data_IF_827374253599
#
_entry.id   IF_827374253599
#
_cell.length_a   1.000
_cell.length_b   1.000
_cell.length_c   1.000
_cell.angle_alpha   90.00
_cell.angle_beta   90.00
_cell.angle_gamma   90.00
#
_symmetry.space_group_name_H-M   'P 1'
#
loop_
_entity.id
_entity.type
_entity.pdbx_description
1 polymer ?
#
# COMPACT_ATOMS: atom_id res chain seq x y z
N UNK A 1 2.46 -70.66 -38.20
CA UNK A 1 1.74 -69.58 -37.83
C UNK A 1 1.16 -69.30 -37.03
N UNK A 2 1.26 -69.65 -35.50
CA UNK A 2 0.68 -70.18 -34.56
C UNK A 2 0.90 -68.93 -33.13
N UNK A 3 0.77 -68.71 -32.23
CA UNK A 3 0.97 -67.76 -31.48
C UNK A 3 0.98 -66.30 -31.63
N UNK A 4 0.20 -65.63 -32.85
CA UNK A 4 0.90 -64.25 -32.75
C UNK A 4 -0.36 -63.69 -32.59
N UNK A 5 -1.65 -64.01 -32.26
CA UNK A 5 -3.30 -63.23 -31.75
C UNK A 5 -3.01 -63.51 -30.10
N UNK A 6 -2.78 -64.48 -29.37
CA UNK A 6 -2.62 -64.46 -28.13
C UNK A 6 -1.96 -63.53 -27.57
N UNK A 7 -0.66 -62.90 -27.48
CA UNK A 7 0.05 -62.06 -27.18
C UNK A 7 -0.27 -60.66 -27.93
N UNK A 8 -0.84 -60.27 -28.83
CA UNK A 8 -1.61 -59.12 -29.18
C UNK A 8 -2.53 -58.64 -28.42
N UNK A 9 -3.72 -59.37 -28.10
CA UNK A 9 -4.54 -59.17 -27.22
C UNK A 9 -4.14 -58.95 -25.69
N UNK A 10 -2.89 -59.69 -25.27
CA UNK A 10 -2.24 -59.55 -24.06
C UNK A 10 -1.24 -58.33 -24.04
N UNK A 11 -1.03 -57.70 -24.90
CA UNK A 11 -0.49 -56.29 -25.33
C UNK A 11 -1.12 -55.55 -25.23
N UNK A 12 -2.07 -55.40 -25.91
CA UNK A 12 -3.21 -54.38 -26.06
C UNK A 12 -4.16 -54.62 -24.38
N UNK A 13 -4.45 -55.11 -24.02
CA UNK A 13 -5.03 -55.10 -22.51
C UNK A 13 -3.97 -54.54 -21.40
N UNK A 14 -2.88 -55.05 -21.79
CA UNK A 14 -1.59 -54.35 -20.96
C UNK A 14 -1.26 -52.99 -20.65
N UNK A 15 -1.30 -52.52 -22.34
CA UNK A 15 -1.35 -51.66 -22.81
C UNK A 15 -2.58 -50.54 -22.53
N UNK A 16 -3.62 -50.67 -22.10
CA UNK A 16 -5.19 -49.84 -22.30
C UNK A 16 -4.86 -50.13 -20.89
N UNK A 17 -4.23 -51.08 -19.69
CA UNK A 17 -4.46 -51.43 -18.22
C UNK A 17 -3.44 -49.98 -17.77
N UNK A 18 -2.21 -49.94 -18.59
CA UNK A 18 -0.71 -48.90 -18.40
C UNK A 18 -1.43 -47.59 -18.34
N UNK A 19 -2.04 -47.11 -19.85
CA UNK A 19 -2.77 -46.07 -19.91
C UNK A 19 -3.98 -45.54 -19.29
N UNK A 20 -4.73 -45.88 -18.56
CA UNK A 20 -5.78 -45.93 -17.73
C UNK A 20 -5.22 -45.45 -16.39
N UNK A 21 -4.18 -46.10 -16.12
CA UNK A 21 -3.63 -46.14 -14.56
C UNK A 21 -2.59 -44.66 -14.86
N UNK A 22 -1.83 -44.87 -16.06
CA UNK A 22 -1.39 -43.38 -16.35
C UNK A 22 -1.85 -41.97 -16.27
N UNK A 23 -3.06 -42.10 -17.14
CA UNK A 23 -3.99 -41.00 -17.06
C UNK A 23 -4.42 -40.53 -15.49
N UNK A 24 -5.18 -41.55 -14.45
CA UNK A 24 -5.20 -41.39 -13.53
C UNK A 24 -4.36 -40.20 -12.41
N UNK A 25 -3.11 -41.10 -12.64
CA UNK A 25 -1.47 -41.00 -11.92
C UNK A 25 -1.26 -39.33 -11.97
N UNK A 26 -1.38 -39.37 -13.64
CA UNK A 26 -1.35 -37.87 -14.38
C UNK A 26 -1.93 -36.65 -13.68
N UNK A 27 -3.76 -37.24 -14.10
CA UNK A 27 -4.64 -36.12 -13.76
C UNK A 27 -4.70 -36.08 -12.42
N UNK A 28 -4.30 -36.83 -10.87
CA UNK A 28 -4.08 -36.46 -9.64
C UNK A 28 -2.65 -35.82 -9.33
N UNK A 29 -1.30 -36.18 -9.88
CA UNK A 29 -0.49 -34.99 -9.98
C UNK A 29 -0.54 -33.72 -10.50
N UNK A 30 -1.10 -33.53 -11.67
CA UNK A 30 -1.32 -32.10 -12.23
C UNK A 30 -2.24 -31.12 -10.86
N UNK A 31 -3.28 -32.28 -10.40
CA UNK A 31 -4.47 -31.20 -9.42
C UNK A 31 -3.41 -30.94 -8.31
N UNK A 32 -2.86 -31.84 -7.48
CA UNK A 32 -1.49 -31.23 -6.77
C UNK A 32 -0.79 -30.04 -7.19
N UNK A 33 -0.11 -30.05 -8.44
CA UNK A 33 0.81 -29.53 -8.75
C UNK A 33 -0.18 -28.16 -9.30
N UNK A 34 -1.23 -28.56 -9.76
CA UNK A 34 -1.88 -26.76 -9.55
C UNK A 34 -2.15 -26.27 -8.31
N UNK A 35 -2.47 -26.75 -7.41
CA UNK A 35 -3.29 -26.13 -6.24
C UNK A 35 -1.69 -25.73 -5.90
N UNK A 36 -0.19 -26.45 -5.87
CA UNK A 36 0.72 -25.69 -5.46
C UNK A 36 0.96 -24.41 -6.32
N UNK A 37 0.87 -24.44 -7.62
CA UNK A 37 1.05 -23.69 -8.14
C UNK A 37 0.18 -22.10 -8.14
N UNK A 38 -0.89 -22.98 -7.58
CA UNK A 38 -1.98 -21.59 -7.86
C UNK A 38 -1.90 -21.12 -5.94
N UNK A 39 -1.66 -21.84 -4.96
CA UNK A 39 -0.69 -20.69 -4.21
C UNK A 39 1.00 -20.29 -4.01
N UNK A 40 1.53 -20.59 -4.88
CA UNK A 40 2.61 -19.73 -4.96
C UNK A 40 2.46 -19.21 -5.62
N UNK A 41 1.52 -18.92 -6.73
CA UNK A 41 1.00 -17.84 -7.12
C UNK A 41 0.41 -16.92 -6.66
N UNK A 42 -0.75 -17.03 -5.69
CA UNK A 42 -1.47 -16.64 -4.60
C UNK A 42 -0.43 -15.67 -3.42
N UNK A 43 0.62 -16.62 -2.98
CA UNK A 43 1.62 -15.72 -2.05
C UNK A 43 2.47 -15.06 -2.94
N UNK A 44 3.08 -15.25 -4.28
CA UNK A 44 4.04 -14.38 -4.91
C UNK A 44 3.70 -13.22 -5.09
N UNK A 45 1.85 -12.74 -5.41
CA UNK A 45 1.06 -12.21 -5.69
C UNK A 45 1.09 -10.89 -4.76
N UNK A 46 0.89 -11.84 -3.19
CA UNK A 46 0.35 -10.72 -2.09
C UNK A 46 2.15 -9.95 -1.58
N UNK A 47 2.79 -10.76 -1.64
CA UNK A 47 4.18 -10.53 -1.18
C UNK A 47 4.30 -9.42 -2.66
N UNK A 48 4.74 -9.24 -3.61
CA UNK A 48 4.54 -8.36 -4.31
C UNK A 48 3.44 -7.03 -4.24
N UNK A 49 2.60 -7.29 -3.60
CA UNK A 49 1.82 -6.15 -3.39
C UNK A 49 2.52 -5.50 -2.47
N UNK A 50 2.54 -6.27 -0.56
CA UNK A 50 3.36 -5.53 -0.02
C UNK A 50 4.56 -4.53 0.15
N UNK A 51 5.39 -5.27 -1.60
CA UNK A 51 6.43 -4.45 -1.35
C UNK A 51 6.53 -3.51 -2.48
N UNK A 52 5.25 -3.31 -3.45
CA UNK A 52 4.45 -2.18 -3.92
C UNK A 52 4.02 -1.12 -3.15
N UNK A 53 3.14 -1.12 -1.80
CA UNK A 53 2.93 -0.89 -0.66
C UNK A 53 3.61 -0.47 -0.03
N UNK A 54 4.41 -0.94 0.38
CA UNK A 54 5.60 0.11 1.33
C UNK A 54 6.45 0.68 0.79
N UNK A 55 6.95 0.77 -0.69
CA UNK A 55 7.68 1.69 -1.81
C UNK A 55 7.03 2.81 -1.82
N UNK A 56 5.45 2.23 -2.09
CA UNK A 56 4.47 3.80 -2.22
C UNK A 56 4.37 4.37 -0.86
N UNK A 57 4.51 3.77 0.25
CA UNK A 57 4.07 4.65 1.35
C UNK A 57 5.31 5.26 1.61
N UNK A 58 6.82 4.86 1.69
CA UNK A 58 7.47 5.07 2.02
C UNK A 58 8.23 6.22 0.95
N UNK A 59 7.77 6.18 -0.31
CA UNK A 59 8.34 7.70 -1.10
C UNK A 59 7.34 8.51 -0.92
N UNK A 60 5.83 8.53 -0.71
CA UNK A 60 4.98 9.85 -0.49
C UNK A 60 5.30 10.47 0.87
N UNK A 61 5.83 9.78 1.96
CA UNK A 61 5.41 9.58 3.26
C UNK A 61 7.21 10.47 3.22
N UNK A 62 8.14 10.39 2.81
CA UNK A 62 9.50 10.74 2.84
C UNK A 62 9.46 11.99 1.56
N UNK A 63 8.47 12.32 0.97
CA UNK A 63 8.24 13.39 -0.12
C UNK A 63 7.76 14.12 0.77
N UNK A 64 6.46 14.19 1.43
CA UNK A 64 5.73 14.59 2.21
C UNK A 64 6.59 15.44 3.53
N UNK A 65 7.52 14.62 4.35
CA UNK A 65 8.28 15.18 5.10
C UNK A 65 9.38 15.96 4.66
N UNK A 66 9.97 15.80 3.36
CA UNK A 66 11.15 16.39 2.97
C UNK A 66 10.56 18.16 2.28
N UNK A 67 9.18 18.34 2.57
CA UNK A 67 8.48 18.91 1.58
C UNK A 67 8.33 19.75 2.78
N UNK A 68 6.85 19.86 3.46
CA UNK A 68 5.96 20.47 4.48
C UNK A 68 6.07 19.83 6.21
N UNK A 69 6.27 18.62 6.15
CA UNK A 69 6.22 17.98 7.51
C UNK A 69 7.37 18.11 8.22
N UNK A 70 8.43 18.13 7.49
CA UNK A 70 9.64 18.37 8.61
C UNK A 70 9.36 19.82 9.11
N UNK A 71 8.93 21.08 8.15
CA UNK A 71 8.51 22.31 8.61
C UNK A 71 8.05 22.30 9.93
N UNK A 72 6.94 21.29 9.37
CA UNK A 72 5.59 21.69 10.39
C UNK A 72 5.93 20.81 11.57
N UNK A 73 6.71 20.09 12.06
CA UNK A 73 7.05 19.75 13.28
C UNK A 73 8.18 20.57 14.33
N UNK A 74 9.04 21.38 13.26
CA UNK A 74 9.67 22.54 13.71
C UNK A 74 9.04 24.17 13.81
N UNK A 75 8.23 24.36 13.24
CA UNK A 75 7.67 25.79 13.45
C UNK A 75 6.81 25.64 15.01
N UNK A 76 6.24 27.27 15.28
CA UNK A 76 5.57 26.98 16.80
C UNK A 76 4.40 27.94 16.54
N UNK A 77 4.63 28.62 15.59
CA UNK A 77 3.50 29.73 14.74
C UNK A 77 2.58 29.36 13.95
N UNK A 78 1.95 29.86 12.80
CA UNK A 78 1.08 29.86 11.25
C UNK A 78 1.98 30.24 10.76
N UNK A 79 2.67 31.80 11.15
CA UNK A 79 3.51 32.84 10.05
C UNK A 79 4.76 32.21 10.03
N UNK A 80 5.21 31.46 10.76
CA UNK A 80 6.89 30.92 10.54
C UNK A 80 6.93 29.70 9.52
N UNK A 81 5.73 29.25 9.04
CA UNK A 81 5.99 28.20 7.91
C UNK A 81 6.10 28.81 6.31
N UNK A 82 7.02 28.29 5.70
CA UNK A 82 7.71 28.77 4.52
C UNK A 82 6.69 28.30 3.43
N UNK A 83 5.27 29.46 3.26
CA UNK A 83 4.34 28.96 2.12
C UNK A 83 4.97 29.75 0.81
N UNK A 84 5.38 28.44 0.43
CA UNK A 84 5.68 28.40 -0.71
C UNK A 84 5.86 26.70 -1.39
N UNK A 85 5.32 25.82 -0.42
CA UNK A 85 4.85 24.63 -0.62
C UNK A 85 3.81 24.24 -1.27
N UNK A 86 3.65 24.64 -2.71
CA UNK A 86 2.73 24.02 -3.62
C UNK A 86 2.44 22.15 -3.33
N UNK A 87 2.56 21.83 -2.31
CA UNK A 87 1.99 20.33 -2.74
C UNK A 87 0.94 20.10 -3.62
N UNK A 88 0.95 20.13 -4.70
CA UNK A 88 0.04 20.51 -6.02
C UNK A 88 -0.61 19.17 -5.89
N UNK A 89 -1.25 18.50 -4.93
CA UNK A 89 -1.54 16.98 -4.60
C UNK A 89 -2.65 16.72 -6.05
N UNK A 90 -2.88 17.31 -7.04
CA UNK A 90 -3.91 16.55 -7.76
C UNK A 90 -3.40 15.57 -8.77
N UNK A 91 -2.60 14.44 -8.61
CA UNK A 91 -2.11 13.55 -8.93
C UNK A 91 -2.62 12.17 -8.37
N UNK A 92 -2.90 11.27 -8.76
CA UNK A 92 -2.93 9.76 -8.13
C UNK A 92 -1.43 9.39 -7.48
N UNK A 93 -0.93 9.83 -6.53
CA UNK A 93 -0.21 9.55 -5.68
C UNK A 93 -0.33 8.02 -5.30
N UNK A 94 -1.39 7.96 -4.95
CA UNK A 94 -1.78 6.17 -4.35
C UNK A 94 -2.28 4.92 -5.02
N UNK A 95 -1.25 5.54 -6.30
CA UNK A 95 -1.75 4.44 -7.19
C UNK A 95 -1.40 2.53 -7.22
N UNK A 96 -0.91 2.68 -6.53
CA UNK A 96 -0.74 1.38 -5.86
C UNK A 96 -1.78 0.69 -4.70
N UNK A 97 -2.12 1.66 -4.08
CA UNK A 97 -3.22 1.49 -2.88
C UNK A 97 -4.55 1.33 -3.80
N UNK A 98 -4.55 1.96 -4.51
CA UNK A 98 -5.93 2.72 -5.53
C UNK A 98 -6.44 1.44 -6.03
N UNK A 99 -5.14 0.82 -7.16
CA UNK A 99 -5.35 -0.51 -8.20
C UNK A 99 -5.31 -1.68 -7.08
N UNK A 100 -5.24 -1.75 -6.14
CA UNK A 100 -4.93 -3.06 -5.08
C UNK A 100 -6.25 -3.49 -4.33
N UNK A 101 -6.83 -2.59 -3.59
CA UNK A 101 -7.90 -2.09 -2.85
C UNK A 101 -8.71 -3.60 -2.38
N UNK A 102 -8.65 -4.40 -3.77
CA UNK A 102 -9.60 -5.79 -3.88
C UNK A 102 -8.35 -7.12 -3.41
N UNK A 103 -7.07 -6.49 -3.22
CA UNK A 103 -6.27 -7.56 -2.71
C UNK A 103 -6.27 -7.48 -0.77
N UNK A 104 -6.54 -6.28 -0.52
CA UNK A 104 -6.59 -6.01 0.80
C UNK A 104 -7.64 -6.64 1.72
N UNK A 105 -8.83 -7.12 1.00
CA UNK A 105 -10.02 -7.79 1.59
C UNK A 105 -9.08 -9.83 1.86
N UNK A 106 -8.34 -9.92 1.38
CA UNK A 106 -7.70 -11.06 1.53
C UNK A 106 -6.82 -11.59 3.05
N UNK A 107 -6.59 -9.85 2.91
CA UNK A 107 -5.81 -9.69 4.80
C UNK A 107 -6.59 -10.42 5.92
N UNK A 108 -5.75 -10.69 7.54
CA UNK A 108 -6.14 -10.34 7.86
C UNK A 108 -7.18 -9.51 8.45
N UNK A 109 -7.93 -9.09 8.55
CA UNK A 109 -9.54 -7.94 9.50
C UNK A 109 -8.43 -6.68 9.99
N UNK A 110 -7.43 -6.51 10.88
CA UNK A 110 -7.05 -5.49 11.57
C UNK A 110 -6.10 -5.17 10.37
N UNK A 111 -4.63 -5.92 10.08
CA UNK A 111 -3.87 -5.43 9.06
C UNK A 111 -4.86 -4.84 7.98
N UNK A 112 -5.48 -5.51 7.73
CA UNK A 112 -6.08 -4.78 6.21
C UNK A 112 -6.70 -3.31 6.17
N UNK A 113 -7.28 -3.17 7.54
CA UNK A 113 -7.91 -2.04 7.99
C UNK A 113 -7.08 -1.20 8.08
N UNK A 114 -6.20 -1.35 9.23
CA UNK A 114 -4.34 -0.73 9.64
C UNK A 114 -4.07 0.11 8.17
N UNK A 115 -3.49 -0.64 7.29
CA UNK A 115 -3.24 0.04 5.91
C UNK A 115 -4.01 0.53 5.72
N UNK A 116 -5.46 0.34 5.02
CA UNK A 116 -6.63 1.34 4.32
C UNK A 116 -6.78 2.37 5.58
N UNK A 117 -6.91 2.62 6.68
CA UNK A 117 -6.71 3.67 7.66
C UNK A 117 -5.34 4.64 7.49
N UNK A 118 -4.35 3.62 7.11
CA UNK A 118 -3.23 5.01 6.83
C UNK A 118 -3.60 5.79 5.68
N UNK A 119 -3.93 4.68 4.45
CA UNK A 119 -3.75 5.56 3.68
C UNK A 119 -4.60 6.50 3.09
N UNK A 120 -5.77 6.56 3.80
CA UNK A 120 -7.23 7.67 4.25
C UNK A 120 -6.75 9.08 4.77
N UNK A 121 -6.00 8.20 6.13
CA UNK A 121 -5.59 9.54 7.05
C UNK A 121 -4.42 10.14 6.36
N UNK A 122 -3.43 9.63 5.77
CA UNK A 122 -2.86 10.17 5.20
C UNK A 122 -2.70 11.39 3.46
N UNK A 123 -4.57 10.60 3.10
CA UNK A 123 -4.73 11.38 1.55
C UNK A 123 -5.49 12.59 1.94
N UNK A 124 -6.55 12.38 3.57
CA UNK A 124 -6.94 13.62 4.46
C UNK A 124 -6.28 14.70 4.67
N UNK A 125 -4.85 13.94 4.95
CA UNK A 125 -3.67 15.37 5.60
C UNK A 125 -3.44 15.75 4.82
N UNK A 126 -3.05 15.41 3.17
CA UNK A 126 -2.50 16.41 2.03
C UNK A 126 -3.89 17.05 1.59
N UNK A 127 -4.91 16.49 1.98
CA UNK A 127 -6.29 17.56 1.69
C UNK A 127 -6.10 18.83 2.23
N UNK A 128 -6.24 18.63 3.58
CA UNK A 128 -5.83 19.36 4.90
C UNK A 128 -5.14 20.63 4.53
N UNK A 129 -3.62 20.16 3.75
CA UNK A 129 -2.94 20.67 4.26
C UNK A 129 -3.02 21.76 2.56
N UNK A 130 -3.75 21.21 1.56
CA UNK A 130 -4.01 22.19 0.37
C UNK A 130 -4.93 23.14 1.17
N UNK A 131 -6.26 22.87 1.85
CA UNK A 131 -6.99 24.08 2.52
C UNK A 131 -5.92 24.92 3.11
N UNK A 132 -4.94 24.72 4.31
CA UNK A 132 -4.56 25.70 4.89
C UNK A 132 -3.53 26.39 3.67
N UNK A 133 -2.96 25.98 2.90
CA UNK A 133 -2.85 27.15 1.91
C UNK A 133 -3.40 27.84 1.65
N UNK A 134 -4.99 27.52 1.29
CA UNK A 134 -5.73 28.69 0.71
C UNK A 134 -5.73 29.66 1.57
N UNK A 135 -6.19 29.25 2.99
CA UNK A 135 -6.19 30.23 3.81
C UNK A 135 -5.00 31.12 4.09
N UNK A 136 -4.20 30.50 4.09
CA UNK A 136 -2.32 30.97 4.37
C UNK A 136 -2.53 32.36 3.04
N UNK A 137 -3.09 32.01 2.00
CA UNK A 137 -2.90 33.11 0.80
C UNK A 137 -4.14 33.84 1.10
N UNK A 138 -5.26 33.07 1.53
CA UNK A 138 -6.45 34.61 1.61
C UNK A 138 -6.09 35.65 2.97
N UNK A 139 -4.91 35.10 4.01
CA UNK A 139 -4.43 35.86 4.94
C UNK A 139 -3.45 37.04 4.62
N UNK A 140 -3.07 36.47 3.39
CA UNK A 140 -1.41 36.87 3.09
C UNK A 140 -2.23 38.58 2.21
N UNK A 141 -3.38 38.37 1.61
CA UNK A 141 -4.25 38.62 0.15
C UNK A 141 -4.42 39.83 1.00
N UNK A 142 -5.45 39.47 2.40
CA UNK A 142 -5.94 40.60 2.69
C UNK A 142 -4.75 41.54 3.94
N UNK A 143 -3.50 41.21 4.21
CA UNK A 143 -2.91 41.91 4.23
C UNK A 143 -2.01 42.76 3.70
N UNK A 144 -2.34 42.45 2.41
CA UNK A 144 -1.42 43.22 1.48
C UNK A 144 -2.44 43.95 0.48
N UNK A 145 -3.63 43.98 0.88
CA UNK A 145 -4.83 44.87 0.39
C UNK A 145 -4.33 46.46 0.99
N UNK A 146 -4.86 47.29 -0.47
CA UNK A 146 -4.77 48.68 -0.20
C UNK A 146 -6.05 49.39 0.73
N UNK A 147 -6.47 48.75 1.34
CA UNK A 147 -7.78 48.98 1.97
C UNK A 147 -8.08 47.90 2.98
N UNK A 148 -6.74 48.44 4.67
CA UNK A 148 -6.43 47.23 5.22
C UNK A 148 -7.69 47.09 6.37
N UNK A 149 -8.37 46.48 6.50
CA UNK A 149 -9.44 46.30 7.73
C UNK A 149 -8.80 45.08 8.75
N UNK A 150 -8.70 46.15 9.54
CA UNK A 150 -7.71 45.20 10.59
C UNK A 150 -8.43 44.25 11.46
N UNK A 151 -9.80 44.47 11.66
CA UNK A 151 -10.65 43.45 11.77
C UNK A 151 -10.74 42.25 11.32
N UNK A 152 -10.53 42.32 9.50
CA UNK A 152 -10.76 41.22 8.95
C UNK A 152 -9.23 40.33 9.57
N UNK A 153 -8.17 41.19 9.37
CA UNK A 153 -6.52 40.67 9.37
C UNK A 153 -6.79 39.94 10.36
N UNK A 154 -7.29 39.81 11.69
CA UNK A 154 -7.03 39.50 13.23
C UNK A 154 -7.68 38.60 12.79
N UNK A 155 -9.47 38.12 12.70
CA UNK A 155 -10.06 36.67 12.23
C UNK A 155 -9.55 35.73 11.38
N UNK A 156 -8.87 36.15 10.62
CA UNK A 156 -8.68 35.49 9.43
C UNK A 156 -7.06 34.99 10.13
N UNK A 157 -6.55 35.43 10.95
CA UNK A 157 -5.16 35.29 11.24
C UNK A 157 -5.50 34.14 12.62
N UNK A 158 -6.49 34.36 13.48
CA UNK A 158 -7.23 33.58 14.41
C UNK A 158 -7.58 32.10 13.73
N UNK A 159 -8.47 32.09 12.71
CA UNK A 159 -8.63 30.90 11.92
C UNK A 159 -7.34 30.21 11.68
N UNK A 160 -6.27 30.86 10.77
CA UNK A 160 -5.54 30.47 10.05
C UNK A 160 -4.79 29.73 11.55
N UNK A 161 -4.63 30.31 12.46
CA UNK A 161 -3.47 29.76 13.71
C UNK A 161 -4.30 28.46 14.40
N UNK A 162 -6.15 28.51 14.56
CA UNK A 162 -6.63 27.23 14.86
C UNK A 162 -6.42 26.17 14.11
N UNK A 163 -6.44 26.37 12.58
CA UNK A 163 -6.29 25.53 11.80
C UNK A 163 -4.80 24.98 11.95
N UNK A 164 -3.88 25.55 12.40
CA UNK A 164 -2.18 25.02 12.02
C UNK A 164 -2.21 24.10 13.23
N UNK A 165 -2.79 24.67 14.43
CA UNK A 165 -2.71 23.57 15.43
C UNK A 165 -3.70 22.16 15.26
N UNK A 166 -4.50 22.07 14.92
CA UNK A 166 -5.10 21.16 14.54
C UNK A 166 -4.09 19.86 13.66
N UNK A 167 -3.82 21.04 12.28
CA UNK A 167 -2.64 20.54 11.19
C UNK A 167 -1.65 19.94 12.49
N UNK A 168 -1.17 20.40 13.23
CA UNK A 168 0.05 19.35 13.73
C UNK A 168 -0.39 18.69 14.45
N UNK A 169 -1.75 18.59 15.49
CA UNK A 169 -2.13 17.16 15.38
C UNK A 169 -2.50 16.04 14.85
N UNK A 170 -2.71 16.85 13.48
CA UNK A 170 -3.26 15.56 12.53
C UNK A 170 -1.81 14.84 11.78
N UNK A 171 -0.94 15.90 12.05
CA UNK A 171 0.23 15.17 11.19
C UNK A 171 0.94 14.35 12.46
N UNK A 172 0.73 15.06 13.81
CA UNK A 172 1.49 13.92 14.83
C UNK A 172 0.59 12.54 14.53
N UNK A 173 -0.51 12.38 14.62
CA UNK A 173 -1.45 11.30 14.34
C UNK A 173 -0.95 10.40 13.35
N UNK A 174 -1.29 11.26 12.16
CA UNK A 174 -0.72 9.91 10.87
C UNK A 174 1.11 9.58 10.89
N UNK A 175 1.48 10.39 11.06
CA UNK A 175 2.82 9.72 11.34
C UNK A 175 3.33 8.86 12.33
N UNK A 176 2.42 8.58 13.19
CA UNK A 176 2.40 7.56 13.85
C UNK A 176 1.90 6.03 13.36
N UNK A 177 0.69 6.46 12.50
CA UNK A 177 -0.09 5.10 11.86
C UNK A 177 0.69 5.22 10.64
N UNK A 178 1.18 5.87 9.89
CA UNK A 178 2.14 5.39 8.98
C UNK A 178 3.48 4.60 8.75
N UNK A 179 4.25 5.09 10.12
CA UNK A 179 5.57 4.28 10.87
C UNK A 179 4.90 2.79 11.21
N UNK A 180 3.90 3.05 11.92
CA UNK A 180 3.50 1.67 12.48
C UNK A 180 2.50 0.51 10.67
N UNK A 181 2.52 1.33 9.83
CA UNK A 181 1.97 0.38 8.84
C UNK A 181 3.47 0.54 7.96
N UNK A 182 4.28 1.02 8.21
CA UNK A 182 5.42 0.75 7.18
C UNK A 182 6.51 -0.75 8.03
N UNK A 183 6.65 -0.63 9.55
CA UNK A 183 7.25 -1.23 10.11
C UNK A 183 6.41 -2.82 9.55
N UNK A 184 4.85 -2.89 9.80
CA UNK A 184 4.26 -3.92 9.64
C UNK A 184 4.84 -4.84 8.36
N UNK A 185 4.42 -3.80 7.65
CA UNK A 185 4.63 -3.82 6.02
C UNK A 185 6.25 -4.71 5.84
N UNK A 186 6.80 -4.55 6.99
CA UNK A 186 8.56 -5.18 6.94
C UNK A 186 8.59 -6.06 7.43
N UNK A 187 7.84 -6.60 8.27
CA UNK A 187 7.77 -7.71 9.10
C UNK A 187 6.84 -8.42 8.40
N UNK A 188 5.65 -8.21 7.43
CA UNK A 188 5.54 -9.81 6.50
C UNK A 188 6.75 -9.49 5.02
N UNK A 189 7.60 -8.66 5.08
CA UNK A 189 8.42 -8.93 3.68
C UNK A 189 9.46 -10.03 4.30
N UNK A 190 9.77 -9.73 5.76
CA UNK A 190 11.02 -10.36 6.03
C UNK A 190 10.26 -12.16 6.61
N UNK A 191 9.08 -11.92 7.18
CA UNK A 191 8.17 -14.08 7.40
C UNK A 191 8.55 -14.58 6.10
N UNK A 192 7.67 -13.61 5.07
CA UNK A 192 7.96 -14.43 3.55
C UNK A 192 9.52 -14.59 3.54
N UNK A 193 10.77 -13.82 3.28
CA UNK A 193 11.74 -13.97 2.89
C UNK A 193 11.81 -15.48 3.58
N UNK A 194 12.11 -15.43 5.23
CA UNK A 194 12.22 -16.63 6.22
C UNK A 194 11.64 -17.97 5.77
N UNK A 195 10.13 -17.64 5.26
CA UNK A 195 9.69 -19.01 4.61
C UNK A 195 10.53 -19.42 3.54
N UNK A 196 10.79 -18.43 2.31
CA UNK A 196 11.40 -19.13 1.39
C UNK A 196 12.92 -19.92 1.16
N UNK A 197 14.06 -19.35 2.39
CA UNK A 197 15.07 -20.03 2.72
C UNK A 197 15.11 -21.18 3.27
N UNK A 198 13.96 -21.25 4.32
CA UNK A 198 13.63 -22.81 5.14
C UNK A 198 13.57 -24.04 4.46
N UNK A 199 12.54 -23.48 3.00
CA UNK A 199 11.93 -24.35 2.36
C UNK A 199 13.00 -25.10 1.31
N UNK A 200 14.16 -24.16 1.12
CA UNK A 200 15.66 -24.69 0.15
C UNK A 200 16.00 -25.72 0.83
N UNK A 201 16.11 -25.98 2.46
CA UNK A 201 16.92 -26.89 3.50
C UNK A 201 16.28 -28.39 3.35
N UNK A 202 16.38 -28.90 2.04
CA UNK A 202 16.33 -30.54 1.97
C UNK A 202 16.62 -31.12 0.43
N UNK A 203 18.05 -30.83 0.52
CA UNK A 203 18.75 -31.86 -0.94
C UNK A 203 19.60 -32.69 0.19
#
# INVERSE_FOLDING_TARGET
MENLLPSLIVGALAAFIGAVIGSKAMSYAHYRYAQKRDFETKSNRMINLFIALNAELTAIWERYMAVVGGDLEKVQKADELPFTVLFAAGGNYFSVYDNSAQFLGALEPEAGKKIIETYVNLKSLLDELQNYNVMSQKHRDVRLGANLNLYEVNQVREELDSFFKLLKKRHAQVKGQVLLTLEMLKEFLSLAEQSRTTVKIKV
#
